data_IF_618292207218
#
_entry.id   IF_618292207218
#
_cell.length_a   1.000
_cell.length_b   1.000
_cell.length_c   1.000
_cell.angle_alpha   90.00
_cell.angle_beta   90.00
_cell.angle_gamma   90.00
#
_symmetry.space_group_name_H-M   'P 1'
#
loop_
_entity.id
_entity.type
_entity.pdbx_description
1 polymer ?
#
# COMPACT_ATOMS: atom_id res chain seq x y z
N UNK A 1 15.78 14.73 -15.44
CA UNK A 1 15.32 16.17 -15.05
C UNK A 1 15.89 17.43 -14.95
N UNK A 2 15.88 18.88 -14.34
CA UNK A 2 16.87 19.62 -14.16
C UNK A 2 15.72 20.78 -13.67
N UNK A 3 15.85 21.21 -12.64
CA UNK A 3 15.04 22.31 -11.80
C UNK A 3 15.75 23.39 -11.70
N UNK A 4 15.04 24.46 -11.88
CA UNK A 4 15.53 25.99 -12.00
C UNK A 4 14.98 26.37 -10.72
N UNK A 5 16.00 27.65 -10.01
CA UNK A 5 14.93 28.58 -9.49
C UNK A 5 14.69 29.48 -10.40
N UNK A 6 14.23 30.75 -9.57
CA UNK A 6 13.08 31.83 -9.91
C UNK A 6 14.48 32.95 -10.83
N UNK A 7 15.77 32.33 -10.79
CA UNK A 7 17.08 33.16 -11.31
C UNK A 7 17.40 32.31 -12.45
N UNK A 8 16.52 31.09 -12.67
CA UNK A 8 17.27 30.46 -13.88
C UNK A 8 18.20 29.55 -13.65
N UNK A 9 18.54 29.81 -12.08
CA UNK A 9 20.02 28.20 -11.55
C UNK A 9 19.40 27.17 -11.38
N UNK A 10 20.33 25.98 -12.29
CA UNK A 10 19.57 24.50 -11.56
C UNK A 10 20.40 24.39 -10.18
N UNK A 11 19.59 23.23 -9.63
CA UNK A 11 19.71 23.12 -8.43
C UNK A 11 19.07 21.47 -8.12
N UNK A 12 19.45 20.66 -6.96
CA UNK A 12 19.13 19.52 -6.78
C UNK A 12 17.74 19.96 -5.28
N UNK A 13 16.52 19.79 -5.43
CA UNK A 13 15.39 20.62 -4.59
C UNK A 13 15.53 19.40 -3.74
N UNK A 14 15.22 19.59 -2.58
CA UNK A 14 15.00 18.78 -0.91
C UNK A 14 14.01 19.56 -0.73
N UNK A 15 13.14 18.99 0.62
CA UNK A 15 11.55 18.87 1.22
C UNK A 15 11.26 20.22 1.58
N UNK A 16 12.61 21.13 1.75
CA UNK A 16 12.32 22.28 2.30
C UNK A 16 12.74 23.47 1.29
N UNK A 17 13.27 22.84 -0.06
CA UNK A 17 13.48 23.92 -0.93
C UNK A 17 12.62 23.78 -2.20
N UNK A 18 11.03 22.51 -2.02
CA UNK A 18 10.45 22.63 -3.08
C UNK A 18 9.78 23.63 -3.66
N UNK A 19 9.29 24.68 -2.66
CA UNK A 19 8.34 26.33 -3.25
C UNK A 19 9.66 26.67 -3.68
N UNK A 20 11.39 26.56 -4.55
CA UNK A 20 11.88 27.51 -4.75
C UNK A 20 12.18 27.02 -6.49
N UNK A 21 11.77 25.96 -6.39
CA UNK A 21 11.01 25.02 -8.06
C UNK A 21 10.38 26.69 -9.14
N UNK A 22 10.90 26.86 -9.89
CA UNK A 22 10.00 27.78 -10.62
C UNK A 22 9.90 26.87 -12.25
N UNK A 23 10.92 26.26 -12.59
CA UNK A 23 10.80 25.47 -14.29
C UNK A 23 11.29 24.01 -13.91
N UNK A 24 10.74 23.08 -14.20
CA UNK A 24 11.35 21.76 -14.81
C UNK A 24 11.48 21.57 -16.20
N UNK A 25 13.26 21.24 -16.63
CA UNK A 25 13.37 20.87 -17.54
C UNK A 25 13.38 19.35 -18.40
N UNK A 26 12.50 18.86 -18.97
CA UNK A 26 11.96 17.44 -19.58
C UNK A 26 13.49 17.44 -20.12
N UNK A 27 14.38 15.86 -19.60
CA UNK A 27 15.14 15.41 -20.64
C UNK A 27 14.78 15.06 -22.24
N UNK A 28 15.46 15.17 -23.07
CA UNK A 28 15.46 14.96 -24.70
C UNK A 28 14.78 13.18 -24.95
N UNK A 29 14.90 12.40 -23.66
CA UNK A 29 14.54 10.98 -23.89
C UNK A 29 13.78 10.54 -22.96
N UNK A 30 12.47 10.57 -23.10
CA UNK A 30 11.60 9.51 -21.39
C UNK A 30 12.57 8.49 -21.33
N UNK A 31 12.31 8.32 -20.13
CA UNK A 31 12.62 7.35 -19.31
C UNK A 31 11.96 5.34 -19.72
N UNK A 32 13.14 4.91 -21.06
CA UNK A 32 12.45 4.13 -21.85
C UNK A 32 12.38 2.62 -21.24
N UNK A 33 12.24 2.30 -19.96
CA UNK A 33 11.39 0.89 -19.12
C UNK A 33 10.05 1.33 -18.36
N UNK A 34 9.37 0.32 -18.65
CA UNK A 34 8.19 0.32 -17.59
C UNK A 34 8.59 0.55 -16.74
N UNK A 35 7.70 1.37 -15.58
CA UNK A 35 7.50 1.18 -13.76
C UNK A 35 6.86 1.22 -13.42
N UNK A 36 6.34 0.05 -12.29
CA UNK A 36 5.77 0.12 -11.50
C UNK A 36 6.29 0.07 -9.80
N UNK A 37 5.57 1.26 -9.67
CA UNK A 37 5.86 1.45 -8.30
C UNK A 37 4.99 0.35 -7.17
N UNK A 38 5.37 0.05 -6.32
CA UNK A 38 4.92 -0.38 -4.92
C UNK A 38 4.38 0.53 -3.76
N UNK A 39 2.94 0.57 -3.89
CA UNK A 39 2.16 1.68 -3.15
C UNK A 39 1.16 1.25 -1.71
N UNK A 40 1.15 1.11 -1.12
CA UNK A 40 -0.22 0.24 -0.15
C UNK A 40 -0.41 1.68 0.79
N UNK A 41 -0.71 2.54 0.40
CA UNK A 41 -0.78 3.85 0.69
C UNK A 41 -1.93 4.63 -0.44
N UNK A 42 -2.78 5.38 0.13
CA UNK A 42 -3.71 5.93 -0.73
C UNK A 42 -3.99 7.81 -0.59
N UNK A 43 -2.69 8.11 0.68
CA UNK A 43 -2.78 9.60 0.85
C UNK A 43 -2.37 10.42 -0.49
N UNK A 44 -3.06 11.68 -0.44
CA UNK A 44 -2.71 12.29 -1.59
C UNK A 44 -1.43 13.20 -1.49
N UNK A 45 -0.99 13.63 -2.38
CA UNK A 45 0.36 14.73 -2.35
C UNK A 45 0.44 15.70 -1.17
N UNK A 46 -0.88 16.51 -1.00
CA UNK A 46 -0.89 17.63 0.30
C UNK A 46 -2.25 17.56 0.98
N UNK A 47 -1.97 18.60 1.78
CA UNK A 47 -3.75 19.01 2.42
C UNK A 47 -3.31 17.59 4.21
N UNK A 48 -4.59 17.51 4.93
CA UNK A 48 -4.79 17.56 5.90
C UNK A 48 -4.47 15.85 5.60
N UNK A 49 -4.48 14.88 4.62
CA UNK A 49 -4.57 13.56 4.78
C UNK A 49 -3.14 13.49 3.79
N UNK A 50 -2.28 14.50 3.23
CA UNK A 50 -1.30 14.52 2.37
C UNK A 50 -0.11 14.11 3.06
N UNK A 51 1.15 14.14 2.33
CA UNK A 51 2.07 13.32 2.99
C UNK A 51 2.71 14.50 3.63
N UNK A 52 2.86 15.74 3.71
CA UNK A 52 3.52 16.34 5.07
C UNK A 52 2.72 15.99 6.49
N UNK A 53 1.14 16.23 6.39
CA UNK A 53 0.64 16.43 7.63
C UNK A 53 0.41 14.97 8.33
N UNK A 54 0.69 14.24 7.87
CA UNK A 54 0.52 12.31 7.95
C UNK A 54 2.10 11.64 8.62
N UNK A 55 2.90 12.07 7.27
CA UNK A 55 4.03 11.47 7.59
C UNK A 55 5.49 12.29 8.40
N UNK A 56 5.26 13.34 8.59
CA UNK A 56 6.22 14.24 8.19
C UNK A 56 6.90 14.42 9.80
N UNK A 57 5.32 14.37 11.14
CA UNK A 57 5.59 14.29 12.52
C UNK A 57 6.73 13.37 12.85
N UNK A 58 6.06 12.02 12.45
CA UNK A 58 7.04 10.57 12.93
C UNK A 58 8.48 11.29 13.14
N UNK A 59 8.76 11.50 11.39
CA UNK A 59 10.00 11.67 11.13
C UNK A 59 10.93 12.92 12.18
N UNK A 60 10.02 13.66 13.03
CA UNK A 60 10.66 14.87 13.76
C UNK A 60 10.61 16.17 13.21
N UNK A 61 9.51 16.30 11.77
CA UNK A 61 9.13 17.75 11.90
C UNK A 61 8.20 18.08 12.62
N UNK A 62 8.12 19.46 13.08
CA UNK A 62 7.48 20.16 14.18
C UNK A 62 6.41 20.79 13.17
N UNK A 63 5.16 21.75 13.79
CA UNK A 63 4.25 22.25 13.16
C UNK A 63 4.71 22.93 12.32
N UNK A 64 5.29 24.32 12.27
CA UNK A 64 5.83 25.12 11.65
C UNK A 64 6.35 24.31 10.03
N UNK A 65 7.06 23.07 10.42
CA UNK A 65 8.06 22.72 8.62
C UNK A 65 7.08 21.84 8.60
N UNK A 66 5.88 20.90 9.35
CA UNK A 66 4.72 20.49 8.30
C UNK A 66 4.01 21.66 6.98
N UNK A 67 3.74 22.53 7.81
CA UNK A 67 3.19 23.67 7.33
C UNK A 67 3.70 23.99 5.78
N UNK A 68 5.07 23.99 5.71
CA UNK A 68 6.08 24.55 5.39
C UNK A 68 6.19 23.40 3.92
N UNK A 69 6.60 22.48 4.49
CA UNK A 69 6.32 21.03 3.40
C UNK A 69 5.47 20.89 2.89
N UNK A 70 4.24 21.16 3.36
CA UNK A 70 2.59 21.11 2.92
C UNK A 70 2.47 22.06 1.95
N UNK A 71 3.08 23.40 1.91
CA UNK A 71 2.83 24.60 1.09
C UNK A 71 3.86 24.08 -0.48
N UNK A 72 5.31 23.56 0.43
CA UNK A 72 5.99 23.32 -0.74
C UNK A 72 5.71 22.02 -2.11
N UNK A 73 4.76 20.86 -1.44
CA UNK A 73 4.36 20.25 -2.36
C UNK A 73 3.29 20.43 -3.08
N UNK A 74 2.23 21.96 -2.77
CA UNK A 74 1.27 22.32 -3.38
C UNK A 74 1.88 23.47 -4.20
N UNK A 75 2.73 23.38 -4.05
CA UNK A 75 3.17 24.37 -4.96
C UNK A 75 4.07 23.27 -6.54
N UNK A 76 4.93 22.34 -5.34
CA UNK A 76 5.34 21.11 -6.79
C UNK A 76 4.34 20.58 -7.71
N UNK A 77 2.73 20.43 -7.04
CA UNK A 77 2.06 19.91 -7.56
C UNK A 77 1.57 21.23 -8.82
N UNK A 78 1.59 21.82 -8.58
CA UNK A 78 0.92 23.08 -9.22
C UNK A 78 2.19 23.33 -10.57
N UNK A 79 3.77 23.20 -10.22
CA UNK A 79 4.62 22.90 -11.76
C UNK A 79 4.77 21.61 -12.58
N UNK A 80 4.27 20.91 -11.76
CA UNK A 80 4.14 19.21 -12.41
C UNK A 80 3.22 19.36 -13.25
N UNK A 81 1.91 20.14 -12.78
CA UNK A 81 0.85 20.10 -14.13
C UNK A 81 0.98 21.66 -14.94
N UNK A 82 2.14 22.37 -14.60
CA UNK A 82 2.08 23.53 -15.80
C UNK A 82 3.17 23.21 -16.84
N UNK A 83 4.01 22.41 -16.41
CA UNK A 83 5.57 21.95 -17.08
C UNK A 83 5.30 20.70 -17.52
N UNK A 84 4.98 19.77 -17.13
CA UNK A 84 4.38 18.52 -17.10
C UNK A 84 3.08 17.94 -17.79
N UNK A 85 1.84 18.31 -17.77
CA UNK A 85 1.03 18.33 -17.62
C UNK A 85 0.44 17.35 -16.84
N UNK A 86 1.36 17.10 -16.11
CA UNK A 86 1.10 15.38 -14.95
C UNK A 86 -0.20 16.11 -13.82
N UNK A 87 -1.22 16.00 -13.23
CA UNK A 87 -1.97 15.97 -12.43
C UNK A 87 -2.12 14.84 -11.08
N UNK A 88 -1.06 15.52 -10.05
CA UNK A 88 -1.11 14.84 -9.03
C UNK A 88 -2.17 15.00 -7.84
N UNK A 89 -2.76 15.98 -8.08
CA UNK A 89 -4.00 16.04 -7.08
C UNK A 89 -5.17 14.95 -7.09
N UNK A 90 -5.18 14.46 -8.06
CA UNK A 90 -6.32 13.32 -7.51
C UNK A 90 -5.92 12.02 -8.13
N UNK A 91 -4.64 12.00 -7.61
CA UNK A 91 -3.36 10.68 -7.85
C UNK A 91 -3.22 9.70 -6.39
N UNK A 92 -4.54 8.47 -6.37
CA UNK A 92 -3.97 7.94 -5.16
C UNK A 92 -2.83 7.38 -4.77
N UNK A 93 -2.56 7.87 -3.26
CA UNK A 93 -0.23 7.26 -3.38
C UNK A 93 0.61 8.39 -4.05
N UNK A 94 -0.14 9.32 -3.90
CA UNK A 94 0.80 10.50 -4.37
C UNK A 94 1.94 11.33 -3.63
N UNK A 95 1.02 11.11 -1.85
CA UNK A 95 1.49 11.32 -0.68
C UNK A 95 2.85 10.37 -0.30
N UNK A 96 2.77 9.15 -0.73
CA UNK A 96 3.24 8.15 -0.43
C UNK A 96 4.82 8.56 -0.44
N UNK A 97 5.39 7.95 0.94
CA UNK A 97 6.67 8.10 0.99
C UNK A 97 8.01 9.41 0.74
N UNK A 98 6.33 10.60 1.21
CA UNK A 98 6.72 12.20 1.24
C UNK A 98 6.53 12.83 -0.14
N UNK A 99 5.69 12.03 -1.04
CA UNK A 99 5.26 12.58 -2.20
C UNK A 99 6.51 12.18 -3.33
N UNK A 100 7.40 10.92 -3.28
CA UNK A 100 7.74 10.34 -4.27
C UNK A 100 7.02 9.04 -5.15
N UNK A 101 5.74 9.32 -4.03
CA UNK A 101 4.74 8.17 -5.17
C UNK A 101 3.89 9.67 -6.55
N UNK A 102 4.03 10.23 -6.28
CA UNK A 102 3.77 11.82 -7.30
C UNK A 102 4.79 11.95 -8.35
N UNK A 103 6.48 11.77 -7.38
CA UNK A 103 7.85 11.84 -8.18
C UNK A 103 7.78 10.43 -9.20
N UNK A 104 7.55 9.46 -8.56
CA UNK A 104 7.42 8.51 -9.67
C UNK A 104 7.06 8.34 -10.83
N UNK A 105 5.55 8.51 -10.01
CA UNK A 105 4.38 8.69 -11.60
C UNK A 105 4.72 9.84 -12.96
N UNK A 106 5.29 10.80 -11.77
CA UNK A 106 5.57 11.98 -12.79
C UNK A 106 6.57 12.39 -13.91
N UNK A 107 7.94 12.10 -13.36
CA UNK A 107 9.40 11.40 -13.93
C UNK A 107 9.79 10.37 -14.18
N UNK A 108 9.49 9.03 -13.92
CA UNK A 108 9.36 7.66 -14.17
C UNK A 108 8.16 7.37 -15.25
N UNK A 109 6.90 7.83 -15.50
CA UNK A 109 5.72 7.59 -15.81
C UNK A 109 5.38 5.72 -14.80
N UNK A 110 5.70 6.07 -13.87
CA UNK A 110 5.22 4.74 -12.91
C UNK A 110 3.56 4.98 -12.47
N UNK A 111 3.37 3.58 -12.88
CA UNK A 111 1.70 3.25 -12.56
C UNK A 111 2.18 2.82 -10.78
N UNK A 112 1.36 3.32 -9.89
CA UNK A 112 1.24 3.26 -8.54
C UNK A 112 0.29 1.85 -8.25
N UNK A 113 0.78 0.95 -7.54
CA UNK A 113 -0.32 -0.79 -7.51
C UNK A 113 0.01 -0.83 -6.23
N UNK A 114 -1.13 -1.33 -5.57
CA UNK A 114 -0.61 -2.19 -4.29
C UNK A 114 0.41 -3.36 -4.87
N UNK A 115 1.25 -3.51 -3.24
CA UNK A 115 1.89 -4.61 -3.38
C UNK A 115 1.34 -5.61 -3.52
N UNK A 116 0.04 -6.10 -2.81
CA UNK A 116 -0.10 -7.43 -3.29
C UNK A 116 -1.02 -7.55 -4.35
N UNK A 117 -1.34 -6.41 -5.03
CA UNK A 117 -1.49 -6.44 -6.62
C UNK A 117 -0.23 -6.89 -7.24
N UNK A 118 0.73 -6.66 -7.18
CA UNK A 118 1.81 -6.69 -7.82
C UNK A 118 2.08 -8.45 -7.66
N UNK A 119 2.08 -8.76 -6.31
CA UNK A 119 2.55 -10.42 -6.08
C UNK A 119 1.36 -11.42 -6.64
N UNK A 120 0.10 -10.46 -7.11
CA UNK A 120 -0.84 -11.76 -7.31
C UNK A 120 -1.30 -11.45 -8.80
N UNK A 121 -0.63 -10.71 -9.29
CA UNK A 121 -0.35 -10.43 -10.53
C UNK A 121 1.35 -11.19 -11.47
N UNK A 122 2.21 -11.09 -10.96
CA UNK A 122 3.38 -11.84 -10.96
C UNK A 122 3.35 -13.35 -10.84
N UNK A 123 2.00 -13.65 -9.73
CA UNK A 123 2.41 -15.54 -9.34
C UNK A 123 1.50 -15.70 -10.36
N UNK A 124 0.94 -15.14 -11.19
CA UNK A 124 -0.37 -15.61 -12.20
C UNK A 124 -1.41 -15.93 -11.11
N UNK A 125 -1.85 -14.97 -10.26
CA UNK A 125 -3.10 -15.95 -9.15
C UNK A 125 -4.37 -15.74 -9.95
N UNK A 126 -4.96 -14.74 -10.65
CA UNK A 126 -6.08 -14.61 -11.29
C UNK A 126 -5.98 -16.36 -12.18
N UNK A 127 -5.54 -16.88 -12.86
CA UNK A 127 -5.43 -17.79 -13.72
C UNK A 127 -5.33 -19.16 -12.43
N UNK A 128 -4.58 -19.02 -11.59
CA UNK A 128 -4.55 -20.41 -10.58
C UNK A 128 -5.44 -20.22 -9.75
N UNK A 129 -6.33 -19.11 -9.84
CA UNK A 129 -7.64 -19.59 -8.81
C UNK A 129 -8.61 -19.86 -9.76
N UNK A 130 -8.90 -19.69 -11.48
CA UNK A 130 -9.70 -19.89 -12.02
C UNK A 130 -10.59 -21.34 -11.64
N UNK A 131 -9.55 -22.52 -11.27
CA UNK A 131 -9.62 -23.96 -11.17
C UNK A 131 -9.31 -24.41 -9.88
N UNK A 132 -9.82 -23.23 -9.20
CA UNK A 132 -9.70 -23.86 -7.28
C UNK A 132 -11.28 -23.65 -6.74
N UNK A 133 -11.29 -24.64 -5.95
CA UNK A 133 -12.24 -24.62 -5.28
C UNK A 133 -12.67 -24.22 -3.95
N UNK A 134 -11.10 -24.24 -3.89
CA UNK A 134 -10.78 -23.53 -2.50
C UNK A 134 -9.30 -22.38 -2.19
N UNK A 135 -9.38 -21.56 -1.91
CA UNK A 135 -8.41 -20.48 -1.92
C UNK A 135 -8.21 -20.27 0.07
N UNK A 136 -7.02 -20.52 0.37
CA UNK A 136 -6.43 -20.22 1.71
C UNK A 136 -5.37 -19.09 1.78
N UNK A 137 -5.54 -18.18 2.62
CA UNK A 137 -4.88 -17.10 2.48
C UNK A 137 -4.78 -17.01 4.16
N UNK A 138 -3.57 -15.92 4.58
CA UNK A 138 -3.65 -15.64 5.90
C UNK A 138 -2.46 -14.49 6.19
N UNK A 139 -2.24 -13.91 7.36
CA UNK A 139 -1.90 -13.31 7.99
C UNK A 139 -1.51 -13.40 9.56
N UNK A 140 -0.74 -12.41 10.18
CA UNK A 140 0.02 -12.61 11.78
C UNK A 140 -1.24 -11.92 12.65
N UNK A 141 -1.60 -10.78 12.09
CA UNK A 141 -3.33 -10.28 12.91
C UNK A 141 -4.25 -9.85 12.08
N UNK A 142 -5.14 -10.53 12.12
CA UNK A 142 -6.68 -10.36 11.17
C UNK A 142 -7.08 -9.09 12.33
N UNK A 143 -7.63 -7.73 11.74
CA UNK A 143 -8.04 -6.58 12.47
C UNK A 143 -8.46 -5.86 11.41
N UNK A 144 -9.06 -4.36 11.44
CA UNK A 144 -9.49 -3.27 10.86
C UNK A 144 -8.87 -3.26 9.49
N UNK A 145 -7.22 -3.51 9.89
CA UNK A 145 -6.58 -2.83 8.76
C UNK A 145 -6.40 -4.02 7.52
N UNK A 146 -6.75 -5.27 7.67
CA UNK A 146 -6.28 -6.67 7.10
C UNK A 146 -7.73 -6.21 6.07
N UNK A 147 -9.15 -5.60 6.13
CA UNK A 147 -10.19 -5.31 5.27
C UNK A 147 -9.94 -4.18 4.48
N UNK A 148 -8.72 -3.21 5.12
CA UNK A 148 -8.57 -2.09 3.75
C UNK A 148 -7.55 -1.58 3.18
N UNK A 149 -7.03 -3.32 2.10
CA UNK A 149 -6.27 -3.39 1.11
C UNK A 149 -4.73 -3.96 1.62
N UNK A 150 -4.60 -4.68 2.54
CA UNK A 150 -3.67 -5.63 2.61
C UNK A 150 -3.84 -7.34 2.09
N UNK A 151 -3.24 -7.86 2.48
CA UNK A 151 -2.49 -9.47 1.97
C UNK A 151 -4.16 -10.01 1.50
N UNK A 152 -4.40 -9.95 2.86
CA UNK A 152 -6.17 -10.61 2.64
C UNK A 152 -6.86 -9.94 2.12
N UNK A 153 -7.48 -8.89 1.96
CA UNK A 153 -8.49 -8.13 1.58
C UNK A 153 -7.79 -8.16 0.12
N UNK A 154 -6.58 -7.78 -0.51
CA UNK A 154 -6.53 -8.27 -2.07
C UNK A 154 -6.94 -9.77 -2.58
N UNK A 155 -6.18 -10.63 -1.56
CA UNK A 155 -6.47 -12.04 -2.15
C UNK A 155 -7.90 -12.16 -2.06
N UNK A 156 -8.94 -12.23 -1.48
CA UNK A 156 -10.18 -11.97 -1.29
C UNK A 156 -11.10 -11.08 -2.87
N UNK A 157 -10.47 -10.41 -2.73
CA UNK A 157 -11.16 -9.02 -4.08
C UNK A 157 -11.01 -9.70 -5.42
N UNK A 158 -9.34 -10.63 -5.22
CA UNK A 158 -9.90 -11.90 -6.26
C UNK A 158 -10.04 -12.86 -6.56
N UNK A 159 -9.95 -13.24 -5.63
CA UNK A 159 -11.13 -14.99 -5.58
C UNK A 159 -12.43 -14.74 -5.33
N UNK A 160 -12.93 -13.45 -4.99
CA UNK A 160 -14.55 -13.13 -5.47
C UNK A 160 -14.45 -13.55 -7.22
N UNK A 161 -13.79 -13.30 -8.16
CA UNK A 161 -13.73 -13.31 -9.52
C UNK A 161 -13.85 -15.05 -9.83
N UNK A 162 -12.98 -15.81 -9.23
CA UNK A 162 -13.20 -17.10 -9.45
C UNK A 162 -14.71 -18.08 -9.25
N UNK A 163 -15.28 -17.54 -7.73
CA UNK A 163 -15.91 -18.00 -6.99
C UNK A 163 -15.43 -19.31 -6.26
N UNK A 164 -14.38 -19.41 -6.20
CA UNK A 164 -13.70 -20.33 -5.42
C UNK A 164 -13.92 -19.61 -3.32
N UNK A 165 -14.14 -20.92 -2.79
CA UNK A 165 -14.47 -20.49 -1.50
C UNK A 165 -13.24 -20.00 -1.17
N UNK A 166 -13.22 -18.76 -0.05
CA UNK A 166 -12.08 -18.53 0.46
C UNK A 166 -11.93 -18.57 2.16
N UNK A 167 -11.05 -19.46 2.58
CA UNK A 167 -10.74 -19.61 4.12
C UNK A 167 -9.30 -18.73 4.98
N UNK A 168 -9.15 -18.45 5.82
CA UNK A 168 -8.19 -17.44 6.33
C UNK A 168 -7.81 -18.49 7.53
N UNK A 169 -6.28 -18.53 7.81
CA UNK A 169 -5.85 -18.92 9.07
C UNK A 169 -4.38 -17.11 9.04
N UNK A 170 -5.08 -17.02 10.85
CA UNK A 170 -4.16 -15.74 11.42
C UNK A 170 -3.47 -16.12 12.46
N UNK A 171 -2.59 -15.45 13.10
CA UNK A 171 -2.17 -15.38 14.38
C UNK A 171 -3.36 -15.33 15.63
N UNK A 172 -3.84 -14.57 15.15
CA UNK A 172 -5.05 -13.79 16.34
C UNK A 172 -5.81 -13.10 15.59
N UNK A 173 -7.00 -12.41 16.37
CA UNK A 173 -7.92 -11.74 15.70
C UNK A 173 -8.38 -10.93 16.56
N UNK A 174 -8.84 -9.49 15.87
CA UNK A 174 -9.39 -8.09 16.98
C UNK A 174 -10.87 -8.37 16.45
N UNK A 175 -11.72 -8.03 17.49
CA UNK A 175 -13.27 -7.88 17.21
C UNK A 175 -13.47 -6.91 16.99
N UNK A 176 -12.93 -5.94 16.08
CA UNK A 176 -12.77 -4.78 15.58
C UNK A 176 -13.26 -4.58 13.92
N UNK A 177 -12.86 -6.16 13.54
CA UNK A 177 -12.76 -6.69 12.03
C UNK A 177 -13.94 -8.19 11.98
N UNK A 178 -15.02 -7.72 10.86
CA UNK A 178 -15.49 -9.38 10.51
C UNK A 178 -15.03 -9.80 9.28
N UNK A 179 -14.52 -10.93 8.94
CA UNK A 179 -14.20 -11.85 8.06
C UNK A 179 -15.04 -11.81 6.82
N UNK A 180 -16.18 -11.66 7.51
CA UNK A 180 -17.25 -11.54 6.13
C UNK A 180 -17.10 -10.63 5.28
N UNK A 181 -16.88 -9.82 6.26
CA UNK A 181 -16.66 -8.52 5.06
C UNK A 181 -16.20 -8.68 3.52
N UNK A 182 -14.84 -9.83 3.87
CA UNK A 182 -14.09 -10.13 2.77
C UNK A 182 -14.36 -11.11 2.54
N UNK A 183 -15.82 -11.57 2.40
CA UNK A 183 -16.37 -12.81 1.99
C UNK A 183 -15.25 -14.04 2.00
N UNK A 184 -14.78 -14.32 2.98
CA UNK A 184 -13.97 -15.25 4.12
C UNK A 184 -15.19 -16.30 4.70
N UNK A 185 -15.30 -17.26 4.07
CA UNK A 185 -16.08 -18.40 4.81
C UNK A 185 -16.20 -18.64 6.00
N UNK A 186 -14.39 -18.76 6.62
CA UNK A 186 -14.31 -18.93 8.00
C UNK A 186 -13.25 -18.71 7.82
N UNK A 187 -12.55 -18.20 9.70
CA UNK A 187 -11.01 -17.29 9.97
C UNK A 187 -11.28 -18.68 10.82
N UNK A 188 -9.68 -18.74 10.65
CA UNK A 188 -9.40 -19.87 11.82
C UNK A 188 -8.23 -19.25 12.53
N UNK A 189 -8.18 -19.01 14.06
CA UNK A 189 -6.99 -18.25 14.98
C UNK A 189 -6.26 -19.21 15.32
N UNK A 190 -5.31 -19.46 15.29
CA UNK A 190 -4.00 -20.35 15.92
C UNK A 190 -3.55 -19.87 17.42
N UNK A 191 -4.00 -18.02 17.86
CA UNK A 191 -3.95 -17.65 19.16
C UNK A 191 -4.58 -17.17 19.93
N UNK A 192 -5.33 -16.96 20.52
CA UNK A 192 -6.19 -15.93 21.28
C UNK A 192 -5.68 -14.71 21.84
N UNK A 193 -4.48 -14.28 21.48
CA UNK A 193 -3.71 -12.99 21.42
C UNK A 193 -3.71 -12.58 23.46
N UNK A 194 -3.51 -13.40 23.85
CA UNK A 194 -3.82 -13.17 25.56
C UNK A 194 -1.88 -13.74 25.58
N UNK A 195 -1.26 -14.44 25.32
CA UNK A 195 0.24 -14.13 25.55
C UNK A 195 1.14 -13.17 24.93
N UNK A 196 2.59 -13.47 25.90
CA UNK A 196 3.61 -12.68 25.16
C UNK A 196 4.21 -12.83 24.14
N UNK A 197 5.13 -12.15 23.60
CA UNK A 197 5.43 -13.07 22.12
C UNK A 197 6.24 -13.79 22.33
N UNK A 198 7.44 -13.64 23.19
CA UNK A 198 8.39 -14.90 23.88
C UNK A 198 7.27 -16.25 23.77
N UNK A 199 6.52 -16.44 24.49
CA UNK A 199 5.59 -17.48 24.76
C UNK A 199 5.34 -18.06 23.47
N UNK A 200 4.42 -17.02 22.30
CA UNK A 200 4.19 -16.74 21.00
C UNK A 200 5.25 -17.30 20.07
N UNK A 201 6.37 -17.32 20.42
CA UNK A 201 7.05 -17.62 19.77
C UNK A 201 7.84 -19.25 19.56
N UNK A 202 7.66 -19.48 20.93
CA UNK A 202 7.99 -20.88 21.08
C UNK A 202 6.89 -22.01 20.60
N UNK A 203 5.56 -21.48 20.47
CA UNK A 203 4.20 -22.39 20.59
C UNK A 203 3.93 -22.30 19.02
N UNK A 204 4.17 -20.98 18.49
CA UNK A 204 3.62 -20.48 17.38
C UNK A 204 3.68 -21.48 16.31
N UNK A 205 4.52 -22.76 15.75
CA UNK A 205 4.18 -23.64 14.97
C UNK A 205 3.10 -24.92 15.17
N UNK A 206 2.93 -25.02 16.42
CA UNK A 206 2.47 -25.99 16.53
C UNK A 206 0.98 -25.55 16.86
N UNK A 207 0.64 -24.15 17.52
CA UNK A 207 -0.93 -23.62 17.22
C UNK A 207 -1.33 -23.98 15.91
N UNK A 208 -0.34 -23.24 14.60
CA UNK A 208 -0.51 -23.00 13.41
C UNK A 208 -0.80 -24.28 12.84
N UNK A 209 0.03 -25.52 13.45
CA UNK A 209 -0.79 -26.56 12.88
C UNK A 209 -1.87 -27.37 13.20
N UNK A 210 -2.55 -26.93 14.65
CA UNK A 210 -3.89 -26.85 15.08
C UNK A 210 -4.92 -26.34 14.13
N UNK A 211 -4.92 -25.15 13.79
CA UNK A 211 -5.10 -24.58 13.27
C UNK A 211 -5.65 -24.71 12.06
N UNK A 212 -4.35 -25.17 11.17
CA UNK A 212 -4.48 -25.90 9.88
C UNK A 212 -5.22 -27.07 9.75
N UNK A 213 -4.88 -27.81 10.98
CA UNK A 213 -5.73 -29.43 11.00
C UNK A 213 -7.33 -29.04 10.95
N UNK A 214 -7.67 -27.89 11.68
CA UNK A 214 -9.38 -27.25 12.26
C UNK A 214 -10.19 -27.19 10.68
N UNK A 215 -9.18 -26.56 9.57
CA UNK A 215 -9.61 -25.71 8.69
C UNK A 215 -9.27 -27.09 7.61
N UNK A 216 -8.25 -27.98 7.68
CA UNK A 216 -8.95 -29.33 7.05
C UNK A 216 -9.71 -30.17 7.10
N UNK A 217 -9.67 -29.96 8.18
CA UNK A 217 -11.40 -31.08 8.84
C UNK A 217 -13.06 -30.11 8.39
N UNK A 218 -12.65 -28.92 8.30
CA UNK A 218 -14.32 -28.07 7.85
C UNK A 218 -14.03 -28.34 6.13
N UNK A 219 -12.67 -28.81 5.70
CA UNK A 219 -12.98 -28.89 4.09
C UNK A 219 -13.42 -30.05 4.29
N UNK A 220 -13.21 -30.80 4.86
CA UNK A 220 -13.48 -32.57 5.15
C UNK A 220 -15.22 -32.70 5.13
N UNK A 221 -15.86 -31.81 5.62
CA UNK A 221 -17.54 -31.68 5.92
C UNK A 221 -17.88 -31.19 4.59
N UNK A 222 -17.55 -30.67 3.41
CA UNK A 222 -18.36 -29.80 2.66
C UNK A 222 -18.62 -30.54 1.69
N UNK A 223 -18.03 -32.43 1.48
CA UNK A 223 -18.12 -33.08 0.32
C UNK A 223 -19.31 -34.12 0.95
#
# INVERSE_FOLDING_TARGET
FVFLDKNGNAFVPVGGTLADIEHIISPKEPFGVPVTAACDVTNPLFGADGAAYVFAPQKGANAEQVRALDLGLRHMSKILKRELGFDSDNLPGAGAAGGLGAGAAAFLNARLKSGIDIVLDESGFDELAKNADVIVTGEGRFDFQSIRGKVMSGVCKRAAKSGAAVYAVCGCASSDADPAELGIKKLFVSSDGTRTMDELLISCRSELYAAATALAQELLKCD
#
